data_IF_805314135175
#
_entry.id   IF_805314135175
#
_cell.length_a   1.000
_cell.length_b   1.000
_cell.length_c   1.000
_cell.angle_alpha   90.00
_cell.angle_beta   90.00
_cell.angle_gamma   90.00
#
_symmetry.space_group_name_H-M   'P 1'
#
loop_
_entity.id
_entity.type
_entity.pdbx_description
1 polymer ?
#
# COMPACT_ATOMS: atom_id res chain seq x y z
N UNK A 1 -9.83 -18.25 17.20
CA UNK A 1 -9.79 -16.84 16.74
C UNK A 1 -8.08 -16.38 17.26
N UNK A 2 -7.24 -17.11 18.39
CA UNK A 2 -5.99 -16.75 18.48
C UNK A 2 -5.11 -16.47 17.46
N UNK A 3 -4.64 -17.60 16.16
CA UNK A 3 -3.68 -17.34 15.19
C UNK A 3 -3.56 -16.56 15.00
N UNK A 4 -4.84 -15.94 14.30
CA UNK A 4 -5.19 -14.25 13.43
C UNK A 4 -4.60 -13.51 13.77
N UNK A 5 -4.45 -13.33 15.72
CA UNK A 5 -4.18 -12.10 16.20
C UNK A 5 -2.60 -11.91 16.07
N UNK A 6 -1.73 -12.90 15.55
CA UNK A 6 0.03 -12.80 15.45
C UNK A 6 0.27 -12.79 14.26
N UNK A 7 -0.27 -13.30 13.54
CA UNK A 7 -0.39 -13.07 11.53
C UNK A 7 -0.31 -11.67 11.35
N UNK A 8 -0.90 -11.00 11.73
CA UNK A 8 -0.81 -9.58 10.84
C UNK A 8 -0.29 -8.76 11.13
N UNK A 9 0.22 -8.25 12.41
CA UNK A 9 1.45 -7.81 12.95
C UNK A 9 2.91 -8.19 12.21
N UNK A 10 2.97 -9.80 12.33
CA UNK A 10 3.99 -10.73 11.35
C UNK A 10 3.84 -10.12 9.92
N UNK A 11 3.31 -10.33 9.49
CA UNK A 11 2.75 -9.73 8.09
C UNK A 11 3.27 -8.52 7.58
N UNK A 12 2.81 -7.47 8.36
CA UNK A 12 3.03 -6.34 8.44
C UNK A 12 4.46 -5.95 8.34
N UNK A 13 5.15 -6.54 9.21
CA UNK A 13 6.72 -6.56 9.90
C UNK A 13 7.58 -7.29 8.51
N UNK A 14 7.34 -8.38 7.82
CA UNK A 14 7.62 -9.10 6.49
C UNK A 14 7.53 -7.96 5.73
N UNK A 15 6.32 -7.55 5.20
CA UNK A 15 6.07 -6.23 4.15
C UNK A 15 6.95 -5.28 3.96
N UNK A 16 7.34 -4.99 5.64
CA UNK A 16 7.98 -3.42 5.63
C UNK A 16 9.97 -4.05 5.59
N UNK A 17 9.78 -4.86 6.17
CA UNK A 17 11.01 -5.48 5.84
C UNK A 17 11.49 -5.90 3.83
N UNK A 18 10.34 -6.00 3.51
CA UNK A 18 10.72 -6.08 2.01
C UNK A 18 10.89 -5.12 1.18
N UNK A 19 9.72 -3.85 1.49
CA UNK A 19 10.16 -2.91 1.15
C UNK A 19 11.50 -2.13 1.66
N UNK A 20 11.78 -2.29 3.12
CA UNK A 20 12.96 -1.45 3.34
C UNK A 20 14.45 -2.44 1.60
N UNK A 21 14.12 -3.44 1.52
CA UNK A 21 15.14 -4.45 1.08
C UNK A 21 14.48 -3.94 -0.37
N UNK A 22 13.74 -3.79 -0.67
CA UNK A 22 13.70 -3.14 -2.14
C UNK A 22 14.18 -1.53 -2.89
N UNK A 23 14.32 -1.11 -1.89
CA UNK A 23 14.65 0.31 -1.44
C UNK A 23 16.50 0.24 -1.50
N UNK A 24 16.76 -0.65 -0.73
CA UNK A 24 18.31 -0.97 -0.88
C UNK A 24 18.56 -1.57 -2.09
N UNK A 25 17.90 -2.54 -2.40
CA UNK A 25 18.52 -2.94 -4.56
C UNK A 25 18.04 -1.86 -5.18
N UNK A 26 17.54 -0.89 -4.80
CA UNK A 26 17.32 0.37 -5.81
C UNK A 26 18.99 0.70 -5.65
N UNK A 27 19.26 1.28 -4.87
CA UNK A 27 20.70 1.37 -4.62
C UNK A 27 21.85 1.06 -5.27
N UNK A 28 21.76 -0.16 -4.73
CA UNK A 28 22.61 -1.59 -5.10
C UNK A 28 22.89 -1.71 -6.75
N UNK A 29 21.24 -1.25 -7.01
CA UNK A 29 21.35 -1.20 -9.00
C UNK A 29 22.43 -0.46 -9.72
N UNK A 30 22.92 0.17 -9.02
CA UNK A 30 24.22 1.21 -9.49
C UNK A 30 25.44 0.55 -10.12
N UNK A 31 25.43 -1.01 -9.09
CA UNK A 31 26.79 -1.81 -9.53
C UNK A 31 26.21 -2.90 -10.16
N UNK A 32 24.27 -3.28 -9.70
CA UNK A 32 24.25 -4.67 -10.08
C UNK A 32 22.58 -4.59 -11.20
N UNK A 33 22.51 -3.89 -12.11
CA UNK A 33 21.27 -3.36 -12.83
C UNK A 33 19.99 -4.10 -12.51
N UNK A 34 20.39 -5.55 -12.52
CA UNK A 34 19.45 -6.94 -12.18
C UNK A 34 18.35 -6.39 -11.08
N UNK A 35 19.05 -5.96 -10.21
CA UNK A 35 18.20 -5.36 -8.82
C UNK A 35 17.59 -4.28 -9.15
N UNK A 36 17.35 -3.19 -9.89
CA UNK A 36 16.13 -2.66 -10.15
C UNK A 36 14.67 -3.36 -10.14
N UNK A 37 14.89 -4.39 -11.27
CA UNK A 37 13.35 -4.58 -11.80
C UNK A 37 12.77 -6.03 -10.68
N UNK A 38 13.92 -6.28 -10.02
CA UNK A 38 13.82 -7.32 -8.70
C UNK A 38 13.07 -6.58 -7.60
N UNK A 39 14.04 -5.13 -7.50
CA UNK A 39 13.44 -4.65 -6.16
C UNK A 39 12.08 -4.07 -6.55
N UNK A 40 11.41 -3.64 -8.05
CA UNK A 40 10.16 -2.73 -7.90
C UNK A 40 9.29 -4.43 -7.80
N UNK A 41 9.77 -5.26 -8.45
CA UNK A 41 8.60 -6.71 -8.11
C UNK A 41 8.68 -6.59 -6.57
N UNK A 42 9.36 -6.46 -5.87
CA UNK A 42 9.52 -6.97 -4.33
C UNK A 42 8.52 -5.72 -3.60
N UNK A 43 8.55 -4.06 -4.02
CA UNK A 43 8.27 -3.25 -2.97
C UNK A 43 6.46 -3.94 -3.67
N UNK A 44 5.93 -4.01 -4.89
CA UNK A 44 4.90 -4.42 -4.91
C UNK A 44 4.24 -5.46 -4.31
N UNK A 45 4.70 -7.00 -4.49
CA UNK A 45 4.10 -8.32 -4.29
C UNK A 45 4.62 -8.28 -2.90
N UNK A 46 6.02 -8.01 -2.23
CA UNK A 46 6.02 -8.41 -1.32
C UNK A 46 6.15 -6.91 -0.15
N UNK A 47 6.09 -6.06 -0.21
CA UNK A 47 5.79 -4.52 0.63
C UNK A 47 4.35 -4.47 0.11
N UNK A 48 3.50 -4.05 -0.69
CA UNK A 48 1.70 -3.36 -0.68
C UNK A 48 1.50 -4.04 -0.69
N UNK A 49 1.51 -5.57 -1.55
CA UNK A 49 0.18 -6.59 -1.91
C UNK A 49 -0.18 -7.01 -0.41
N UNK A 50 1.26 -7.72 0.19
CA UNK A 50 0.59 -8.59 1.70
C UNK A 50 0.51 -7.34 2.86
N UNK A 51 0.53 -5.77 2.71
CA UNK A 51 0.39 -4.93 3.86
C UNK A 51 -1.43 -5.05 3.39
N UNK A 52 -2.11 -4.20 2.33
CA UNK A 52 -2.97 -4.32 1.98
C UNK A 52 -3.98 -5.74 2.38
N UNK A 53 -3.54 -7.25 2.22
CA UNK A 53 -3.62 -7.95 2.30
C UNK A 53 -3.99 -7.91 4.23
N UNK A 54 -3.06 -7.65 4.63
CA UNK A 54 -3.23 -7.79 6.42
C UNK A 54 -4.03 -6.92 7.09
N UNK A 55 -4.07 -5.25 6.42
CA UNK A 55 -4.87 -4.73 6.74
C UNK A 55 -6.45 -4.66 6.28
N UNK A 56 -6.60 -5.48 5.03
CA UNK A 56 -7.63 -5.70 4.53
C UNK A 56 -8.74 -6.89 5.57
N UNK A 57 -8.11 -8.10 5.86
CA UNK A 57 -8.22 -8.71 6.97
C UNK A 57 -9.17 -8.52 7.95
N UNK A 58 -9.15 -6.99 8.63
CA UNK A 58 -9.76 -6.44 9.49
C UNK A 58 -10.57 -5.60 8.81
N UNK A 59 -10.24 -5.01 7.97
CA UNK A 59 -11.42 -3.74 7.37
C UNK A 59 -12.28 -4.17 6.76
N UNK A 60 -11.92 -5.02 5.76
CA UNK A 60 -12.93 -5.77 4.80
C UNK A 60 -14.53 -6.26 5.45
N UNK A 61 -14.01 -6.82 6.28
CA UNK A 61 -15.82 -7.65 6.68
C UNK A 61 -16.46 -6.34 7.11
N UNK A 62 -16.09 -5.32 7.89
CA UNK A 62 -16.24 -3.88 8.12
C UNK A 62 -17.43 -2.92 6.73
N UNK A 63 -16.67 -3.02 5.54
CA UNK A 63 -16.73 -2.32 4.29
C UNK A 63 -18.19 -3.35 3.59
N UNK A 64 -17.49 -4.38 3.29
CA UNK A 64 -18.75 -5.37 2.59
C UNK A 64 -19.58 -6.03 3.99
N UNK A 65 -20.02 -6.04 4.77
CA UNK A 65 -20.81 -6.09 5.40
C UNK A 65 -21.05 -8.27 5.57
N UNK A 66 -19.61 -8.46 5.10
CA UNK A 66 -19.78 -10.08 4.74
C UNK A 66 -18.42 -10.11 5.86
N UNK A 67 -18.90 -11.54 6.35
CA UNK A 67 -17.98 -12.61 7.21
C UNK A 67 -16.93 -12.90 6.11
N UNK A 68 -15.67 -13.26 6.63
CA UNK A 68 -14.70 -14.41 6.10
C UNK A 68 -15.54 -16.25 5.58
N UNK A 69 -15.14 -16.66 4.66
CA UNK A 69 -15.43 -18.08 4.75
C UNK A 69 -14.77 -19.14 5.37
N UNK A 70 -13.85 -18.75 5.72
CA UNK A 70 -12.63 -19.05 6.93
C UNK A 70 -11.37 -18.87 7.45
N UNK A 71 -11.15 -18.76 8.78
CA UNK A 71 -9.94 -18.13 9.52
C UNK A 71 -8.78 -18.83 8.48
N UNK A 72 -8.50 -20.36 7.84
CA UNK A 72 -7.55 -21.24 6.91
C UNK A 72 -7.20 -20.36 6.28
N UNK A 73 -8.10 -19.90 5.13
CA UNK A 73 -7.99 -19.31 4.07
C UNK A 73 -7.64 -18.05 3.80
N UNK A 74 -7.48 -17.16 5.36
CA UNK A 74 -6.81 -15.98 5.60
C UNK A 74 -5.17 -16.43 5.74
N UNK A 75 -4.81 -17.75 6.20
CA UNK A 75 -3.52 -17.74 6.73
C UNK A 75 -3.08 -18.33 5.34
N UNK A 76 -3.60 -19.18 4.68
CA UNK A 76 -3.07 -19.50 3.39
C UNK A 76 -2.71 -18.54 2.08
N UNK A 77 -4.16 -17.35 2.60
CA UNK A 77 -3.34 -15.74 1.74
C UNK A 77 -2.18 -15.26 2.01
N UNK A 78 -1.78 -14.94 3.54
CA UNK A 78 -0.58 -14.75 4.09
C UNK A 78 0.86 -15.30 3.98
N UNK A 79 0.79 -16.60 3.89
CA UNK A 79 1.63 -17.37 3.42
C UNK A 79 2.21 -17.71 1.67
N UNK A 80 1.22 -17.38 1.02
CA UNK A 80 1.06 -17.59 -0.18
C UNK A 80 1.90 -16.46 -0.29
N UNK A 81 1.13 -15.13 0.27
CA UNK A 81 1.68 -13.68 -0.39
C UNK A 81 3.03 -13.55 0.18
N UNK A 82 3.59 -14.63 0.70
CA UNK A 82 5.58 -14.33 0.77
C UNK A 82 6.63 -14.90 0.17
N UNK A 83 5.66 -15.17 -1.18
CA UNK A 83 6.33 -16.36 -2.42
C UNK A 83 6.96 -15.06 -3.54
N UNK A 84 6.35 -13.55 -2.80
CA UNK A 84 6.92 -12.50 -3.45
C UNK A 84 8.55 -12.25 -3.23
N UNK A 85 8.85 -13.06 -2.40
CA UNK A 85 10.34 -13.37 -2.22
C UNK A 85 10.89 -14.11 -3.37
N UNK A 86 10.39 -14.92 -3.97
CA UNK A 86 11.00 -15.92 -4.93
C UNK A 86 10.98 -15.22 -6.26
N UNK A 87 10.17 -14.17 -6.17
CA UNK A 87 9.86 -13.26 -7.44
C UNK A 87 11.03 -12.27 -7.81
N UNK A 88 11.46 -11.68 -6.41
CA UNK A 88 12.96 -10.94 -6.18
C UNK A 88 13.93 -11.62 -6.49
N UNK A 89 13.96 -13.26 -5.70
CA UNK A 89 14.99 -14.04 -6.26
C UNK A 89 15.87 -14.31 -7.15
N UNK A 90 14.27 -14.94 -8.35
CA UNK A 90 14.74 -15.34 -9.52
C UNK A 90 14.80 -14.02 -10.32
N UNK A 91 14.53 -13.11 -10.21
CA UNK A 91 15.03 -11.64 -10.92
C UNK A 91 16.41 -11.68 -10.30
N UNK A 92 16.81 -11.24 -9.27
CA UNK A 92 17.95 -10.61 -8.96
C UNK A 92 18.98 -12.46 -9.65
N UNK A 93 18.56 -12.95 -9.86
CA UNK A 93 19.93 -14.28 -10.66
C UNK A 93 18.91 -15.59 -10.21
N UNK A 94 18.29 -16.33 -9.63
CA UNK A 94 18.17 -17.58 -9.13
C UNK A 94 17.43 -18.28 -9.82
N UNK A 95 16.85 -17.29 -10.86
CA UNK A 95 16.42 -18.33 -12.81
C UNK A 95 14.63 -18.13 -12.72
N UNK A 96 14.56 -18.04 -13.78
CA UNK A 96 13.11 -18.02 -14.45
C UNK A 96 12.18 -19.02 -13.48
N UNK A 97 12.48 -20.85 -13.11
CA UNK A 97 11.84 -21.32 -12.63
C UNK A 97 11.30 -20.55 -10.84
N UNK A 98 12.83 -20.25 -10.53
CA UNK A 98 12.11 -19.70 -9.34
C UNK A 98 11.12 -18.15 -9.49
N UNK A 99 11.54 -17.21 -9.92
CA UNK A 99 10.73 -16.41 -10.70
C UNK A 99 9.08 -16.81 -10.70
N UNK A 100 9.15 -18.13 -11.35
CA UNK A 100 7.24 -18.35 -12.10
C UNK A 100 6.46 -19.36 -10.78
N UNK A 101 7.57 -20.19 -9.90
CA UNK A 101 7.03 -20.49 -8.80
C UNK A 101 6.87 -19.26 -7.60
N UNK A 102 7.22 -18.78 -7.63
CA UNK A 102 7.21 -17.04 -7.01
C UNK A 102 5.50 -16.37 -7.50
N UNK A 103 5.45 -15.81 -8.68
CA UNK A 103 4.57 -15.68 -9.17
C UNK A 103 3.13 -16.37 -9.51
N UNK A 104 3.08 -17.91 -9.66
CA UNK A 104 2.02 -18.53 -9.38
C UNK A 104 1.96 -18.51 -7.57
N UNK A 105 2.62 -18.76 -6.66
CA UNK A 105 2.02 -18.42 -5.30
C UNK A 105 1.64 -17.08 -5.08
N UNK A 106 2.00 -16.07 -5.84
CA UNK A 106 0.92 -14.70 -5.38
C UNK A 106 0.12 -14.57 -6.12
N UNK A 107 -0.35 -15.30 -7.37
CA UNK A 107 -1.39 -15.62 -8.06
C UNK A 107 -2.30 -16.02 -6.89
N UNK A 108 -1.97 -17.21 -6.40
CA UNK A 108 -2.50 -18.18 -5.81
C UNK A 108 -3.07 -17.48 -3.92
N UNK A 109 -1.87 -16.83 -3.99
CA UNK A 109 -2.66 -15.64 -2.70
C UNK A 109 -3.82 -15.06 -2.92
N UNK A 110 -3.96 -14.05 -4.43
CA UNK A 110 -4.85 -13.26 -4.85
C UNK A 110 -6.00 -14.16 -5.14
N UNK A 111 -6.41 -15.56 -5.38
CA UNK A 111 -7.31 -16.43 -5.64
C UNK A 111 -7.64 -16.84 -4.28
N UNK A 112 -7.32 -17.02 -3.47
CA UNK A 112 -7.23 -17.41 -2.21
C UNK A 112 -8.22 -16.35 -1.37
N UNK A 113 -7.64 -15.18 -1.34
CA UNK A 113 -8.34 -14.27 -0.88
C UNK A 113 -9.39 -13.39 -1.51
N UNK A 114 -9.41 -13.87 -2.95
CA UNK A 114 -10.57 -13.07 -3.45
C UNK A 114 -11.89 -14.48 -2.67
N UNK A 115 -11.86 -15.11 -2.86
CA UNK A 115 -12.57 -16.64 -2.38
C UNK A 115 -13.32 -16.32 -0.99
N UNK A 116 -12.21 -16.14 -0.20
CA UNK A 116 -12.25 -15.75 1.59
C UNK A 116 -12.87 -14.68 1.33
N UNK A 117 -12.93 -13.61 0.83
CA UNK A 117 -13.85 -12.59 1.20
C UNK A 117 -15.29 -12.82 0.99
N UNK A 118 -15.52 -13.51 -0.31
CA UNK A 118 -17.10 -14.03 -0.94
C UNK A 118 -18.04 -15.09 0.48
N UNK A 119 -17.40 -14.66 1.94
CA UNK A 119 -18.20 -15.48 3.00
C UNK A 119 -19.64 -14.70 2.64
N UNK A 120 -19.64 -15.62 3.77
CA UNK A 120 -22.28 -15.37 4.30
C UNK A 120 -21.78 -13.50 4.80
N UNK A 121 -23.12 -12.88 4.39
CA UNK A 121 -23.36 -11.61 4.60
C UNK A 121 -23.67 -11.80 6.72
N UNK A 122 -23.11 -10.85 6.70
CA UNK A 122 -23.41 -10.67 8.26
C UNK A 122 -25.06 -10.57 8.37
N UNK A 123 -25.92 -11.21 9.59
CA UNK A 123 -26.47 -10.80 9.95
C UNK A 123 -26.97 -9.63 10.37
N UNK A 124 -28.26 -8.51 9.11
CA UNK A 124 -28.45 -7.19 9.41
C UNK A 124 -28.46 -6.87 11.42
N UNK A 125 -27.88 -5.94 11.86
CA UNK A 125 -28.63 -5.29 12.94
C UNK A 125 -30.17 -5.12 13.49
N UNK A 126 -30.80 -5.54 14.12
CA UNK A 126 -31.72 -5.52 14.63
C UNK A 126 -32.30 -4.16 14.07
N UNK A 127 -34.02 -4.62 13.63
CA UNK A 127 -34.20 -3.65 13.04
C UNK A 127 -34.31 -2.34 14.00
N UNK A 128 -33.69 -1.12 13.92
CA UNK A 128 -33.59 0.53 14.66
C UNK A 128 -32.20 0.25 14.60
N UNK A 129 -31.55 -0.48 15.43
CA UNK A 129 -29.91 0.05 14.90
C UNK A 129 -29.32 0.32 13.69
N UNK A 130 -29.75 -0.14 12.59
CA UNK A 130 -28.94 -0.35 11.07
C UNK A 130 -29.47 1.28 10.47
N UNK A 131 -30.57 1.78 10.92
CA UNK A 131 -31.19 3.34 10.70
C UNK A 131 -30.20 4.39 10.92
N UNK A 132 -29.37 4.66 10.29
CA UNK A 132 -28.44 5.89 10.17
C UNK A 132 -26.77 5.78 9.12
N UNK A 133 -27.03 4.97 8.22
CA UNK A 133 -25.84 5.30 7.70
C UNK A 133 -26.29 6.61 6.85
N UNK A 134 -25.28 7.75 7.87
CA UNK A 134 -25.69 9.25 7.24
C UNK A 134 -25.52 9.41 5.75
N UNK A 135 -26.22 9.66 5.17
CA UNK A 135 -26.23 10.05 3.46
C UNK A 135 -24.82 11.22 2.83
N UNK A 136 -24.54 11.47 4.11
CA UNK A 136 -23.38 11.99 3.73
C UNK A 136 -22.21 11.03 3.34
N UNK A 137 -21.90 9.64 3.92
CA UNK A 137 -21.39 8.65 3.36
C UNK A 137 -21.73 7.64 1.77
N UNK A 138 -22.95 7.87 1.73
CA UNK A 138 -23.44 7.02 0.77
C UNK A 138 -22.53 7.15 -0.34
N UNK A 139 -21.95 8.35 -0.88
CA UNK A 139 -21.36 8.30 -2.59
C UNK A 139 -20.27 7.87 -2.26
N UNK A 140 -19.08 8.10 -1.01
CA UNK A 140 -17.96 7.75 -0.70
C UNK A 140 -18.00 5.95 -1.31
N UNK A 141 -18.85 6.10 -0.36
CA UNK A 141 -19.32 3.82 0.11
C UNK A 141 -19.49 3.25 -1.48
N UNK A 142 -20.30 4.09 -2.11
CA UNK A 142 -20.47 3.65 -3.33
C UNK A 142 -19.22 3.57 -4.56
N UNK A 143 -19.09 4.63 -4.59
CA UNK A 143 -17.46 5.22 -5.24
C UNK A 143 -16.62 3.93 -4.71
N UNK A 144 -16.04 4.20 -3.77
CA UNK A 144 -15.19 3.51 -2.77
C UNK A 144 -15.18 2.27 -3.40
N UNK A 145 -16.62 1.54 -3.24
CA UNK A 145 -17.22 -0.24 -3.52
C UNK A 145 -16.29 -0.68 -5.23
N UNK A 146 -16.71 0.30 -5.84
CA UNK A 146 -16.21 0.68 -7.66
C UNK A 146 -14.77 0.39 -7.52
N UNK A 147 -13.86 1.37 -6.96
CA UNK A 147 -12.99 1.53 -6.72
C UNK A 147 -12.37 -0.06 -6.60
N UNK A 148 -12.76 -0.46 -5.03
CA UNK A 148 -12.32 -1.63 -4.49
C UNK A 148 -12.46 -3.34 -5.38
N UNK A 149 -13.51 -3.16 -6.04
CA UNK A 149 -13.92 -3.78 -7.59
C UNK A 149 -12.81 -3.94 -8.27
N UNK A 150 -12.72 -2.36 -8.88
CA UNK A 150 -11.65 -2.93 -10.04
C UNK A 150 -10.14 -2.69 -9.69
N UNK A 151 -9.66 -2.77 -8.28
CA UNK A 151 -8.31 -2.72 -8.03
C UNK A 151 -8.52 -4.35 -7.74
N UNK A 152 -9.18 -4.61 -7.67
CA UNK A 152 -9.30 -6.65 -7.66
C UNK A 152 -9.03 -7.22 -8.82
N UNK A 153 -9.45 -6.85 -10.31
CA UNK A 153 -9.80 -6.62 -11.23
C UNK A 153 -7.87 -6.52 -11.59
N UNK A 154 -7.23 -5.47 -11.62
CA UNK A 154 -5.95 -5.30 -11.92
C UNK A 154 -4.96 -6.16 -11.31
N UNK A 155 -5.65 -6.62 -9.87
CA UNK A 155 -4.31 -7.14 -9.00
C UNK A 155 -4.62 -8.78 -9.80
N UNK A 156 -5.66 -9.21 -10.37
CA UNK A 156 -5.76 -10.85 -10.79
C UNK A 156 -4.96 -10.53 -12.33
N UNK A 157 -4.98 -9.42 -13.30
CA UNK A 157 -4.59 -8.85 -14.40
C UNK A 157 -3.68 -9.24 -14.30
N UNK A 158 -2.47 -7.91 -13.20
CA UNK A 158 -1.12 -7.85 -13.07
C UNK A 158 -0.60 -9.04 -13.12
N UNK A 159 -0.79 -10.01 -12.17
CA UNK A 159 -0.84 -11.14 -11.54
C UNK A 159 -0.38 -12.29 -12.44
N UNK A 160 -1.77 -12.30 -13.34
CA UNK A 160 -1.36 -13.25 -14.60
C UNK A 160 -0.55 -12.79 -15.39
N UNK A 161 -0.61 -11.63 -15.64
CA UNK A 161 0.81 -10.82 -16.73
C UNK A 161 2.28 -11.31 -16.30
N UNK A 162 2.19 -11.11 -14.96
CA UNK A 162 3.36 -11.22 -14.46
C UNK A 162 3.94 -12.68 -14.43
N UNK A 163 2.99 -13.64 -13.87
CA UNK A 163 3.79 -14.92 -14.55
C UNK A 163 3.52 -15.38 -16.06
N UNK A 164 2.52 -14.71 -17.17
CA UNK A 164 2.93 -14.93 -18.45
C UNK A 164 4.24 -14.64 -18.80
N UNK A 165 4.97 -13.46 -18.22
CA UNK A 165 6.43 -13.06 -18.37
C UNK A 165 7.26 -13.78 -17.71
N UNK A 166 7.28 -14.72 -16.79
CA UNK A 166 8.05 -15.82 -16.59
C UNK A 166 8.46 -16.96 -17.82
N UNK A 167 6.94 -17.24 -18.57
CA UNK A 167 7.58 -17.95 -19.61
C UNK A 167 7.87 -16.83 -21.26
N UNK A 168 7.11 -15.66 -21.49
CA UNK A 168 7.17 -15.18 -22.48
C UNK A 168 7.71 -14.02 -22.20
N UNK A 169 8.66 -13.69 -23.07
CA UNK A 169 9.34 -12.02 -22.72
C UNK A 169 9.68 -11.90 -23.95
N UNK A 170 8.86 -10.47 -24.65
CA UNK A 170 8.84 -9.67 -25.63
C UNK A 170 10.36 -8.97 -25.62
N UNK A 171 11.26 -9.26 -26.51
CA UNK A 171 12.64 -8.27 -26.08
C UNK A 171 12.52 -6.66 -25.84
N UNK A 172 11.50 -5.80 -26.11
CA UNK A 172 11.08 -4.87 -25.21
C UNK A 172 10.73 -5.22 -23.89
N UNK A 173 11.05 -3.99 -22.45
CA UNK A 173 10.74 -4.17 -21.41
C UNK A 173 9.40 -3.38 -21.59
N UNK A 174 8.69 -3.20 -22.47
CA UNK A 174 7.69 -2.78 -22.35
C UNK A 174 6.05 -3.07 -21.60
N UNK A 175 6.25 -4.43 -21.92
CA UNK A 175 5.65 -5.86 -20.81
C UNK A 175 5.58 -5.51 -19.30
N UNK A 176 6.80 -5.17 -18.78
CA UNK A 176 7.59 -4.82 -17.50
C UNK A 176 6.57 -3.49 -17.08
N UNK A 177 6.21 -2.58 -17.63
CA UNK A 177 6.09 -1.44 -17.38
C UNK A 177 4.40 -1.54 -17.68
N UNK A 178 3.81 -2.49 -18.52
CA UNK A 178 2.42 -2.98 -18.68
C UNK A 178 2.16 -3.74 -17.19
N UNK A 179 3.18 -4.32 -16.70
CA UNK A 179 2.42 -5.09 -15.47
C UNK A 179 2.90 -4.19 -14.13
N UNK A 180 3.68 -3.50 -14.43
CA UNK A 180 3.74 -2.53 -12.97
C UNK A 180 3.12 -1.13 -12.99
N UNK A 181 2.44 -0.97 -14.40
CA UNK A 181 1.28 0.17 -13.47
C UNK A 181 0.15 -0.59 -13.47
N UNK A 182 -0.14 -1.69 -14.28
CA UNK A 182 -1.49 -2.60 -14.29
C UNK A 182 -1.68 -2.74 -12.61
N UNK A 183 -0.50 -2.87 -11.44
CA UNK A 183 -0.12 -3.46 -9.94
C UNK A 183 -0.25 -1.75 -9.51
N UNK A 184 0.46 -1.61 -10.09
CA UNK A 184 0.52 0.44 -9.19
C UNK A 184 -0.57 1.33 -9.64
N UNK A 185 -1.24 1.30 -10.11
CA UNK A 185 -2.26 2.21 -10.92
C UNK A 185 -3.81 1.82 -10.54
N UNK A 186 -3.76 0.22 -11.36
CA UNK A 186 -5.07 -0.80 -11.07
C UNK A 186 -5.17 -1.39 -9.64
N UNK A 187 -4.03 -1.55 -9.38
CA UNK A 187 -4.53 -2.79 -7.86
C UNK A 187 -4.46 -1.41 -6.78
N UNK A 188 -3.46 -0.86 -6.44
CA UNK A 188 -3.14 -0.33 -5.61
C UNK A 188 -3.11 0.92 -5.49
N UNK A 189 -3.00 2.17 -5.80
CA UNK A 189 -4.01 3.77 -6.80
C UNK A 189 -5.48 3.51 -6.06
N UNK A 190 -6.20 2.23 -6.83
CA UNK A 190 -7.49 2.17 -7.18
C UNK A 190 -8.27 1.56 -6.06
N UNK A 191 -7.26 0.84 -4.85
CA UNK A 191 -7.39 0.19 -3.85
C UNK A 191 -7.18 1.08 -2.43
N UNK A 192 -6.30 2.28 -3.04
CA UNK A 192 -5.84 3.66 -2.12
C UNK A 192 -7.36 4.78 -2.45
N UNK A 193 -7.48 4.79 -3.23
CA UNK A 193 -8.46 5.64 -3.69
C UNK A 193 -10.08 5.00 -3.18
N UNK A 194 -10.32 3.81 -3.16
CA UNK A 194 -11.44 3.48 -2.77
C UNK A 194 -11.65 3.24 -0.89
N UNK A 195 -10.49 2.96 -0.46
CA UNK A 195 -10.53 2.94 0.96
C UNK A 195 -10.48 4.53 1.58
N UNK A 196 -9.83 5.63 0.89
CA UNK A 196 -9.82 7.03 1.17
C UNK A 196 -11.55 7.75 1.00
N UNK A 197 -12.19 6.81 -0.07
CA UNK A 197 -12.93 7.77 -0.11
C UNK A 197 -14.18 6.90 1.03
N UNK A 198 -13.96 5.87 1.70
CA UNK A 198 -14.52 5.17 2.40
C UNK A 198 -14.07 6.10 4.15
N UNK A 199 -13.14 5.85 3.60
CA UNK A 199 -12.41 5.56 5.66
C UNK A 199 -12.22 7.60 5.98
N UNK A 200 -11.98 8.35 5.07
CA UNK A 200 -11.76 9.58 4.99
C UNK A 200 -12.85 10.38 6.13
N UNK A 201 -13.89 10.09 5.02
CA UNK A 201 -14.87 10.96 5.66
C UNK A 201 -15.54 10.63 7.01
N UNK A 202 -15.08 9.78 7.31
CA UNK A 202 -15.64 8.99 8.80
C UNK A 202 -14.81 9.46 9.66
N UNK A 203 -13.61 9.91 9.18
CA UNK A 203 -12.34 10.75 10.36
C UNK A 203 -12.28 11.77 10.62
N UNK A 204 -12.59 12.54 9.35
CA UNK A 204 -12.90 14.22 9.11
C UNK A 204 -14.24 14.51 9.26
N UNK A 205 -14.31 15.17 10.29
CA UNK A 205 -15.55 16.66 10.43
C UNK A 205 -16.44 17.01 9.45
N UNK A 206 -15.68 17.00 7.98
CA UNK A 206 -16.17 17.61 6.97
C UNK A 206 -16.90 16.40 5.90
N UNK A 207 -18.17 16.89 5.10
CA UNK A 207 -18.31 15.28 3.92
C UNK A 207 -17.49 15.92 3.07
N UNK A 208 -18.17 15.16 1.88
CA UNK A 208 -17.50 15.55 0.74
C UNK A 208 -18.39 16.53 -0.28
N UNK A 209 -17.37 17.98 -0.39
CA UNK A 209 -17.87 18.89 -0.86
C UNK A 209 -18.87 19.16 -2.31
N UNK A 210 -18.20 18.13 -3.09
CA UNK A 210 -18.60 17.91 -4.69
C UNK A 210 -18.62 16.11 -5.23
N UNK A 211 -19.91 15.62 -4.30
CA UNK A 211 -19.99 14.29 -4.98
C UNK A 211 -19.79 13.53 -5.96
N UNK A 212 -20.29 14.09 -7.10
CA UNK A 212 -20.07 13.91 -8.54
C UNK A 212 -18.79 13.69 -8.90
N UNK A 213 -17.63 14.38 -8.13
CA UNK A 213 -16.66 14.29 -8.87
C UNK A 213 -16.03 12.91 -8.47
N UNK A 214 -16.29 12.10 -7.20
CA UNK A 214 -15.67 11.17 -6.98
C UNK A 214 -16.16 10.06 -8.00
N UNK A 215 -17.61 9.96 -8.72
CA UNK A 215 -17.81 9.20 -9.99
C UNK A 215 -17.15 9.18 -10.95
N UNK A 216 -16.48 11.09 -11.37
CA UNK A 216 -16.11 11.63 -12.46
C UNK A 216 -14.50 10.51 -12.29
N UNK A 217 -13.82 10.93 -10.98
CA UNK A 217 -12.37 10.22 -10.79
C UNK A 217 -12.69 8.46 -10.83
N UNK A 218 -13.80 7.96 -10.47
CA UNK A 218 -13.55 6.82 -11.22
C UNK A 218 -13.54 6.11 -12.47
N UNK A 219 -14.74 7.29 -13.35
CA UNK A 219 -13.97 6.98 -14.70
C UNK A 219 -13.04 7.47 -15.83
N UNK A 220 -12.72 8.40 -14.97
CA UNK A 220 -11.05 8.86 -15.33
C UNK A 220 -10.40 7.69 -15.42
N UNK A 221 -10.39 7.03 -14.19
CA UNK A 221 -9.46 5.60 -13.93
C UNK A 221 -9.97 4.22 -14.83
N UNK A 222 -11.27 4.28 -14.55
CA UNK A 222 -11.58 3.09 -15.34
C UNK A 222 -11.71 3.31 -16.83
N UNK A 223 -11.52 4.51 -17.79
CA UNK A 223 -11.14 4.60 -18.87
C UNK A 223 -9.93 4.88 -19.27
N UNK A 224 -8.78 5.83 -18.49
CA UNK A 224 -7.83 5.98 -18.64
C UNK A 224 -6.87 4.85 -18.74
N UNK A 225 -6.44 4.53 -17.53
CA UNK A 225 -6.00 3.29 -17.22
C UNK A 225 -5.49 2.09 -18.68
N UNK A 226 -6.67 1.63 -18.81
CA UNK A 226 -7.20 0.77 -19.94
C UNK A 226 -5.92 1.27 -21.24
N UNK A 227 -6.37 2.72 -21.48
CA UNK A 227 -5.90 3.07 -22.82
C UNK A 227 -3.84 3.69 -22.43
N UNK A 228 -4.07 3.77 -21.46
CA UNK A 228 -2.95 3.71 -20.82
C UNK A 228 -2.01 2.64 -20.93
N UNK A 229 -2.24 1.81 -20.53
CA UNK A 229 -2.01 0.41 -20.24
C UNK A 229 -1.71 -0.31 -21.86
N UNK A 230 -2.24 0.19 -22.99
CA UNK A 230 -2.49 -0.06 -24.38
C UNK A 230 -1.00 0.78 -24.93
N UNK A 231 -1.77 1.74 -24.76
CA UNK A 231 -0.53 3.17 -25.08
C UNK A 231 1.11 2.43 -24.43
N UNK A 232 1.27 1.81 -23.57
CA UNK A 232 2.49 1.26 -23.17
C UNK A 232 3.36 0.11 -23.76
N UNK A 233 2.38 -0.76 -24.17
CA UNK A 233 2.20 -2.18 -24.75
C UNK A 233 2.48 -1.70 -26.56
N UNK A 234 1.95 -1.08 -26.86
CA UNK A 234 2.07 -0.76 -28.11
C UNK A 234 3.21 0.37 -28.59
N UNK A 235 3.93 1.48 -27.88
CA UNK A 235 4.05 2.27 -27.59
C UNK A 235 4.11 3.32 -28.73
N UNK A 236 2.35 3.56 -28.56
CA UNK A 236 1.61 4.28 -29.44
C UNK A 236 1.58 5.96 -28.49
N UNK A 237 2.23 6.61 -29.09
CA UNK A 237 1.89 8.47 -28.59
C UNK A 237 0.96 8.99 -29.11
N UNK A 238 0.06 8.08 -29.94
CA UNK A 238 -1.78 9.25 -29.95
C UNK A 238 -2.34 8.42 -28.77
N UNK A 239 -1.93 7.09 -28.18
CA UNK A 239 -3.14 6.71 -26.64
C UNK A 239 -2.16 7.23 -26.04
N UNK A 240 -0.90 7.80 -25.73
CA UNK A 240 -0.33 8.23 -24.40
C UNK A 240 -0.94 9.96 -24.48
N UNK A 241 -1.59 10.96 -25.38
CA UNK A 241 -1.86 12.11 -25.74
C UNK A 241 -3.26 11.95 -25.13
N UNK A 242 -4.30 10.62 -25.02
CA UNK A 242 -5.32 10.74 -24.48
C UNK A 242 -5.40 10.20 -23.02
N UNK A 243 -4.45 8.91 -23.01
CA UNK A 243 -3.93 8.31 -21.46
C UNK A 243 -3.30 9.78 -20.24
N UNK A 244 -2.87 10.80 -21.09
CA UNK A 244 -2.03 11.47 -20.09
C UNK A 244 -3.12 12.51 -19.67
N UNK A 245 -3.77 12.89 -20.24
CA UNK A 245 -4.69 13.93 -19.61
C UNK A 245 -5.77 13.42 -19.10
N UNK A 246 -6.19 12.35 -19.25
CA UNK A 246 -7.00 11.51 -18.13
C UNK A 246 -6.78 11.08 -16.96
N UNK A 247 -5.70 11.02 -16.94
CA UNK A 247 -4.69 10.16 -15.45
C UNK A 247 -4.34 11.33 -14.71
N UNK A 248 -4.39 12.58 -15.42
CA UNK A 248 -4.05 13.83 -14.75
C UNK A 248 -4.95 14.70 -14.14
N UNK A 249 -6.20 14.10 -15.02
CA UNK A 249 -7.50 14.85 -14.51
C UNK A 249 -8.00 13.86 -13.31
N UNK A 250 -7.60 12.96 -13.25
CA UNK A 250 -7.92 11.60 -12.48
C UNK A 250 -7.23 12.11 -10.81
N UNK A 251 -6.03 12.25 -10.88
CA UNK A 251 -5.11 12.69 -10.14
C UNK A 251 -5.68 13.63 -9.69
N UNK A 252 -5.92 15.19 -10.27
CA UNK A 252 -6.40 16.66 -9.90
C UNK A 252 -7.76 15.99 -8.52
N UNK A 253 -8.71 15.72 -9.55
CA UNK A 253 -9.87 15.26 -8.79
C UNK A 253 -9.48 14.67 -7.61
N UNK A 254 -8.69 13.98 -7.25
CA UNK A 254 -8.41 12.33 -6.10
C UNK A 254 -7.85 13.49 -5.06
N UNK A 255 -7.09 14.44 -5.65
CA UNK A 255 -6.19 15.10 -4.73
C UNK A 255 -7.19 16.33 -3.99
N UNK A 256 -7.54 17.23 -4.98
CA UNK A 256 -8.69 17.91 -4.55
C UNK A 256 -9.85 17.21 -3.74
N UNK A 257 -10.34 16.38 -3.63
CA UNK A 257 -11.64 15.02 -2.83
C UNK A 257 -10.60 14.93 -1.90
N UNK A 258 -9.37 14.83 -1.24
CA UNK A 258 -9.17 13.89 -0.18
C UNK A 258 -8.55 14.78 0.67
N UNK A 259 -7.87 16.45 0.10
CA UNK A 259 -7.02 17.21 1.04
C UNK A 259 -7.77 18.29 1.97
N UNK A 260 -8.94 18.58 1.86
CA UNK A 260 -10.17 19.13 2.70
C UNK A 260 -9.78 18.16 3.77
N UNK A 261 -10.14 16.86 3.64
CA UNK A 261 -10.58 15.91 4.91
C UNK A 261 -9.14 15.55 5.53
N UNK A 262 -8.01 15.13 4.34
CA UNK A 262 -6.79 15.31 4.88
C UNK A 262 -6.12 15.95 6.26
N UNK A 263 -6.44 17.52 5.78
CA UNK A 263 -6.39 18.23 6.72
C UNK A 263 -6.72 18.83 8.18
N UNK A 264 -8.17 17.98 8.10
CA UNK A 264 -8.75 17.62 9.75
C UNK A 264 -8.15 16.69 10.61
N UNK A 265 -7.12 15.86 9.87
CA UNK A 265 -6.60 14.78 10.89
C UNK A 265 -5.05 14.81 11.44
N UNK A 266 -5.50 14.20 12.76
CA UNK A 266 -3.92 14.66 13.44
C UNK A 266 -2.58 14.89 12.55
N UNK A 267 -1.55 15.70 13.21
CA UNK A 267 -0.62 16.15 12.74
C UNK A 267 0.31 15.12 11.62
N UNK A 268 1.00 14.19 12.62
CA UNK A 268 1.48 13.11 12.27
C UNK A 268 0.60 12.16 10.69
N UNK A 269 -0.69 12.09 11.18
CA UNK A 269 -1.30 11.63 9.92
C UNK A 269 -1.64 12.73 8.85
N UNK A 270 -2.04 14.08 9.32
CA UNK A 270 -2.25 14.99 7.81
C UNK A 270 -0.32 15.42 7.75
N UNK A 271 0.21 15.36 8.03
CA UNK A 271 1.57 15.43 7.28
C UNK A 271 2.12 13.98 6.48
N UNK A 272 2.15 12.93 6.50
CA UNK A 272 2.46 11.82 5.90
C UNK A 272 1.29 11.60 4.32
N UNK A 273 -0.04 12.61 4.75
CA UNK A 273 -0.71 12.51 3.78
C UNK A 273 -0.84 13.72 2.61
N UNK A 274 -0.33 14.34 3.12
CA UNK A 274 -0.03 15.88 2.34
C UNK A 274 0.98 15.42 1.80
N UNK A 275 1.76 15.10 2.25
CA UNK A 275 4.06 14.92 1.71
C UNK A 275 3.41 14.44 0.68
N UNK A 276 2.88 12.63 0.72
CA UNK A 276 2.38 11.65 0.03
C UNK A 276 1.78 12.18 -1.27
N UNK A 277 0.87 12.91 -1.11
CA UNK A 277 0.13 13.82 -2.54
C UNK A 277 0.84 14.54 -3.13
N UNK A 278 1.81 15.27 -2.73
CA UNK A 278 2.70 15.92 -3.12
C UNK A 278 3.51 15.37 -3.82
N UNK A 279 3.96 14.12 -2.96
CA UNK A 279 5.14 13.56 -4.29
C UNK A 279 4.63 12.84 -5.53
N UNK A 280 2.99 12.19 -5.01
CA UNK A 280 2.29 11.60 -6.19
C UNK A 280 2.31 12.70 -7.33
N UNK A 281 2.02 14.16 -7.00
CA UNK A 281 1.74 14.93 -7.87
C UNK A 281 3.24 14.96 -8.61
N UNK A 282 3.82 15.08 -8.29
CA UNK A 282 5.61 15.41 -8.87
C UNK A 282 5.87 13.85 -9.70
N UNK A 283 5.43 12.90 -8.90
CA UNK A 283 5.87 11.79 -9.91
C UNK A 283 5.13 11.12 -10.81
N UNK A 284 4.20 11.08 -10.50
CA UNK A 284 2.99 11.53 -11.78
C UNK A 284 3.27 12.09 -13.20
N UNK A 285 3.70 13.72 -12.72
CA UNK A 285 3.97 14.90 -13.61
C UNK A 285 5.63 14.33 -14.53
N UNK A 286 6.42 13.64 -13.78
CA UNK A 286 7.23 12.89 -14.50
C UNK A 286 6.93 12.23 -15.15
N UNK A 287 6.19 11.56 -14.98
CA UNK A 287 5.59 10.06 -15.63
C UNK A 287 4.98 10.87 -17.29
N UNK A 288 3.97 11.55 -16.76
CA UNK A 288 3.57 12.19 -17.95
C UNK A 288 4.27 12.89 -19.01
N UNK A 289 5.41 13.81 -18.19
CA UNK A 289 6.34 13.99 -19.51
C UNK A 289 7.69 12.77 -20.07
N UNK A 290 7.43 12.19 -19.90
CA UNK A 290 8.24 10.91 -20.32
C UNK A 290 7.07 10.11 -21.21
N UNK A 291 6.31 10.40 -21.53
CA UNK A 291 5.18 9.79 -22.13
C UNK A 291 4.94 10.80 -23.38
N UNK A 292 4.84 12.51 -23.06
CA UNK A 292 5.01 12.95 -24.15
C UNK A 292 6.26 13.38 -24.79
N UNK A 293 7.11 13.52 -24.34
CA UNK A 293 8.82 13.63 -24.75
C UNK A 293 9.77 12.38 -24.00
N UNK A 294 9.67 11.02 -24.95
CA UNK A 294 10.41 10.24 -24.50
C UNK A 294 11.72 10.03 -24.83
N UNK A 295 12.33 10.91 -25.01
CA UNK A 295 14.00 11.54 -24.56
C UNK A 295 14.28 11.87 -23.23
N UNK A 296 13.15 12.06 -22.26
CA UNK A 296 13.25 12.32 -20.64
C UNK A 296 12.96 10.76 -20.33
N UNK A 297 12.41 10.09 -21.00
CA UNK A 297 12.42 8.28 -20.30
C UNK A 297 13.80 7.84 -19.75
N UNK A 298 15.22 8.21 -19.83
CA UNK A 298 16.10 7.19 -19.41
C UNK A 298 16.44 8.20 -18.12
N UNK A 299 16.19 9.54 -18.30
CA UNK A 299 16.84 10.17 -17.42
C UNK A 299 16.10 10.63 -15.89
N UNK A 300 14.77 10.36 -16.32
CA UNK A 300 13.38 10.36 -14.95
C UNK A 300 12.97 9.61 -14.58
N UNK A 301 13.06 8.13 -15.27
CA UNK A 301 12.47 6.72 -14.83
C UNK A 301 12.51 6.48 -13.47
N UNK A 302 14.05 6.29 -12.85
CA UNK A 302 14.25 6.24 -11.22
C UNK A 302 13.79 7.15 -10.64
N UNK A 303 13.86 8.23 -10.60
CA UNK A 303 13.34 9.36 -9.77
C UNK A 303 12.09 9.18 -9.73
N UNK A 304 11.02 9.34 -11.17
CA UNK A 304 9.59 8.36 -11.24
C UNK A 304 8.94 7.45 -10.19
N UNK A 305 10.46 6.35 -10.07
CA UNK A 305 9.66 5.53 -9.23
C UNK A 305 10.09 5.60 -8.16
N UNK A 306 11.21 6.26 -7.49
CA UNK A 306 11.57 7.11 -6.03
C UNK A 306 10.60 7.39 -5.52
N UNK A 307 9.91 8.59 -6.35
CA UNK A 307 8.95 9.76 -5.73
C UNK A 307 7.44 8.72 -5.55
N UNK A 308 7.15 7.94 -6.32
CA UNK A 308 5.81 7.20 -6.37
C UNK A 308 5.82 5.86 -5.54
N UNK A 309 7.02 4.48 -5.40
CA UNK A 309 7.03 3.81 -4.99
C UNK A 309 7.55 3.64 -3.22
N UNK A 310 8.56 4.55 -3.08
CA UNK A 310 8.94 4.70 -1.86
C UNK A 310 8.53 6.18 -1.32
N UNK A 311 8.47 7.42 -1.65
CA UNK A 311 7.90 8.58 -1.23
C UNK A 311 6.47 8.61 -0.99
N UNK A 312 5.36 8.66 -2.28
CA UNK A 312 3.68 8.67 -2.25
C UNK A 312 3.58 7.13 -1.66
N UNK A 313 3.83 6.51 -1.48
CA UNK A 313 2.99 5.10 -0.96
C UNK A 313 3.54 4.61 0.13
N UNK A 314 5.07 4.90 0.83
CA UNK A 314 5.65 4.92 2.15
C UNK A 314 5.35 5.95 2.84
N UNK A 315 5.21 7.29 2.27
CA UNK A 315 4.40 8.09 3.54
C UNK A 315 2.76 8.27 3.46
N UNK A 316 1.98 7.62 2.62
CA UNK A 316 0.69 7.07 2.97
C UNK A 316 0.41 5.84 3.71
N UNK A 317 1.14 5.26 3.49
CA UNK A 317 1.30 3.76 4.51
C UNK A 317 1.57 4.56 5.79
N UNK A 318 2.91 5.36 6.23
CA UNK A 318 2.96 5.55 7.36
C UNK A 318 2.29 6.32 8.07
N UNK A 319 1.47 7.09 7.19
CA UNK A 319 0.68 8.54 7.77
C UNK A 319 -0.77 8.18 8.09
N UNK A 320 -1.60 6.67 7.10
CA UNK A 320 -2.73 6.25 7.76
C UNK A 320 -2.53 5.52 8.85
N UNK A 321 -1.25 4.43 8.85
CA UNK A 321 -0.64 3.83 9.44
C UNK A 321 -0.74 4.06 11.01
N UNK A 322 0.00 5.31 11.62
CA UNK A 322 -0.15 6.74 12.83
C UNK A 322 -1.30 6.62 13.24
N UNK A 323 -2.65 6.84 12.23
CA UNK A 323 -4.09 6.60 12.92
C UNK A 323 -4.59 5.47 12.98
N UNK A 324 -4.34 4.47 12.42
CA UNK A 324 -5.29 3.02 11.92
C UNK A 324 -4.95 2.54 13.15
N UNK A 325 -3.48 1.84 13.20
CA UNK A 325 -3.06 0.90 13.37
C UNK A 325 -3.58 1.26 15.51
N UNK A 326 -3.00 2.73 15.75
CA UNK A 326 -3.26 2.39 17.24
C UNK A 326 -4.51 2.84 17.87
N UNK A 327 -5.62 3.02 16.84
CA UNK A 327 -6.94 2.73 17.47
C UNK A 327 -7.12 1.10 17.16
N UNK A 328 -6.77 0.19 15.92
CA UNK A 328 -7.36 -1.28 15.62
C UNK A 328 -6.37 -1.76 17.48
N UNK A 329 -5.36 -1.05 17.98
CA UNK A 329 -4.73 -1.39 19.52
C UNK A 329 -5.86 -1.49 20.26
N UNK A 330 -6.37 -0.15 20.16
CA UNK A 330 -6.83 0.53 21.58
C UNK A 330 -6.54 1.22 21.97
N UNK A 331 -5.02 1.82 21.70
CA UNK A 331 -4.11 2.36 22.22
C UNK A 331 -3.59 3.70 21.85
N UNK A 332 -3.31 4.56 22.63
CA UNK A 332 -2.28 5.82 21.91
C UNK A 332 -0.92 5.46 21.20
N UNK A 333 -0.07 6.01 20.32
CA UNK A 333 1.35 6.22 19.56
C UNK A 333 1.80 6.12 20.85
N UNK A 334 2.65 4.98 20.80
CA UNK A 334 3.90 4.99 22.05
C UNK A 334 4.99 6.15 21.92
N UNK A 335 5.41 6.44 20.73
CA UNK A 335 6.57 7.42 20.71
C UNK A 335 6.30 8.46 19.49
N UNK A 336 5.11 9.21 19.81
CA UNK A 336 4.73 10.18 18.98
C UNK A 336 6.08 11.13 18.45
N UNK A 337 6.80 11.41 19.31
CA UNK A 337 8.13 12.26 18.34
C UNK A 337 9.04 11.40 17.80
N UNK A 338 9.39 10.10 17.87
CA UNK A 338 10.02 9.12 16.75
C UNK A 338 9.19 8.60 15.99
N UNK A 339 8.06 8.85 15.69
CA UNK A 339 7.05 8.79 14.43
C UNK A 339 7.40 10.26 13.25
N UNK A 340 7.51 11.18 14.31
CA UNK A 340 7.31 12.42 13.52
C UNK A 340 9.09 12.36 12.58
N UNK A 341 10.27 11.82 13.88
CA UNK A 341 11.18 11.66 12.67
C UNK A 341 11.06 10.74 11.70
N UNK A 342 11.03 9.81 12.11
CA UNK A 342 10.88 8.69 10.84
C UNK A 342 9.78 9.05 9.80
N UNK A 343 9.00 9.95 9.58
CA UNK A 343 8.32 10.53 8.23
C UNK A 343 9.04 11.58 8.18
N UNK A 344 10.15 12.45 8.57
CA UNK A 344 10.80 12.97 8.44
C UNK A 344 11.77 12.20 7.62
N UNK A 345 12.61 11.35 8.07
CA UNK A 345 13.60 10.81 7.65
C UNK A 345 13.72 9.82 6.61
N UNK A 346 12.17 9.18 6.56
CA UNK A 346 11.40 8.20 4.84
C UNK A 346 11.44 9.70 4.08
N UNK A 347 10.85 10.45 4.09
CA UNK A 347 11.12 11.94 3.27
C UNK A 347 11.63 12.44 2.83
N UNK A 348 12.77 12.97 3.55
CA UNK A 348 14.54 13.52 3.22
C UNK A 348 15.02 12.27 2.48
N UNK A 349 14.84 10.88 2.74
CA UNK A 349 15.62 9.93 2.32
C UNK A 349 15.32 9.92 1.00
N UNK A 350 14.17 10.15 0.40
CA UNK A 350 13.17 9.70 -0.73
C UNK A 350 13.63 11.03 -1.53
N UNK A 351 13.99 11.93 -1.03
CA UNK A 351 13.85 13.35 -1.99
C UNK A 351 15.44 13.31 -1.92
N UNK A 352 16.00 12.70 -1.45
CA UNK A 352 17.64 12.98 -1.20
C UNK A 352 18.04 11.50 -2.73
N UNK A 353 17.61 10.95 -2.53
CA UNK A 353 17.52 9.58 -3.38
C UNK A 353 17.23 9.76 -4.76
N UNK A 354 15.83 10.25 -4.93
CA UNK A 354 15.29 10.74 -6.33
C UNK A 354 16.11 12.06 -6.65
N UNK A 355 16.58 13.00 -6.08
CA UNK A 355 17.54 14.03 -6.70
C UNK A 355 18.55 13.86 -7.16
N UNK A 356 19.17 12.76 -6.27
CA UNK A 356 20.27 12.28 -6.67
C UNK A 356 20.52 11.16 -7.82
N UNK A 357 19.28 10.41 -7.73
CA UNK A 357 19.40 9.52 -9.29
C UNK A 357 19.30 10.67 -10.60
N UNK A 358 18.42 11.23 -10.46
CA UNK A 358 18.44 12.10 -11.52
C UNK A 358 19.82 13.28 -11.99
N UNK A 359 20.71 13.30 -10.75
CA UNK A 359 22.06 14.12 -11.05
C UNK A 359 23.33 12.73 -11.68
N UNK A 360 22.60 11.81 -11.05
CA UNK A 360 23.72 10.74 -11.91
C UNK A 360 24.09 10.48 -12.81
N UNK A 361 22.74 10.36 -13.68
CA UNK A 361 22.12 10.09 -14.75
C UNK A 361 22.35 11.00 -15.91
N UNK A 362 22.64 12.45 -15.35
CA UNK A 362 23.13 13.80 -16.28
C UNK A 362 24.74 13.78 -15.51
N UNK A 363 25.09 12.78 -15.75
CA UNK A 363 26.82 12.64 -15.46
C UNK A 363 27.34 13.01 -14.40
N UNK A 364 26.96 13.34 -13.23
CA UNK A 364 27.69 13.83 -11.87
C UNK A 364 27.54 12.47 -11.00
N UNK A 365 28.91 11.79 -11.51
CA UNK A 365 29.29 10.53 -10.86
C UNK A 365 28.88 9.90 -9.46
N UNK A 366 29.49 11.72 -8.73
CA UNK A 366 29.63 12.09 -7.36
C UNK A 366 28.34 11.30 -6.68
N UNK A 367 27.26 11.63 -7.50
CA UNK A 367 25.42 11.34 -6.99
C UNK A 367 25.66 9.84 -6.34
N UNK A 368 26.30 8.90 -6.91
CA UNK A 368 26.02 7.87 -6.20
C UNK A 368 25.87 7.52 -4.68
N UNK A 369 26.50 8.17 -3.91
CA UNK A 369 26.73 8.24 -2.70
C UNK A 369 25.46 9.10 -2.01
N UNK A 370 24.91 10.00 -2.58
CA UNK A 370 23.73 10.55 -2.08
C UNK A 370 22.52 9.50 -2.05
N UNK A 371 22.53 8.81 -3.68
CA UNK A 371 21.41 7.84 -3.61
C UNK A 371 21.49 6.99 -2.71
N UNK A 372 22.88 6.35 -2.66
CA UNK A 372 23.21 5.65 -1.32
C UNK A 372 22.27 5.72 0.13
N UNK A 373 23.03 7.32 0.36
CA UNK A 373 22.81 7.81 1.75
C UNK A 373 21.10 7.69 1.52
N UNK A 374 20.07 8.43 0.63
CA UNK A 374 19.32 8.50 0.71
C UNK A 374 18.28 7.40 0.60
N UNK A 375 18.45 6.22 0.24
CA UNK A 375 18.42 4.72 0.16
C UNK A 375 17.79 4.31 1.35
N UNK A 376 19.01 4.27 1.98
CA UNK A 376 19.52 3.99 3.28
C UNK A 376 18.65 4.58 4.62
N UNK A 377 18.21 5.93 4.50
CA UNK A 377 17.58 6.55 5.37
C UNK A 377 16.15 6.37 4.80
N UNK A 378 16.20 6.43 3.70
CA UNK A 378 14.30 5.96 3.58
C UNK A 378 13.83 4.10 3.76
N UNK A 379 15.18 3.20 3.92
CA UNK A 379 14.74 2.23 4.71
C UNK A 379 14.67 1.92 6.12
N UNK A 380 15.48 2.73 6.67
CA UNK A 380 15.34 2.95 7.81
C UNK A 380 14.32 3.77 8.80
N UNK A 381 13.66 4.70 7.59
CA UNK A 381 12.56 5.62 7.55
C UNK A 381 11.33 4.28 7.67
N UNK A 382 11.53 3.32 6.51
CA UNK A 382 10.40 2.07 6.26
C UNK A 382 10.46 0.92 7.34
N UNK A 383 11.42 0.55 8.23
CA UNK A 383 11.74 -0.17 9.28
C UNK A 383 11.26 0.49 10.65
N UNK A 384 11.70 1.74 10.63
CA UNK A 384 11.13 2.33 12.03
C UNK A 384 9.70 2.23 11.87
N UNK A 385 8.76 2.72 10.96
CA UNK A 385 7.76 2.31 11.08
C UNK A 385 7.09 1.36 11.93
N UNK A 386 7.37 0.60 11.00
CA UNK A 386 7.24 -1.19 11.48
C UNK A 386 7.91 -1.21 12.77
N UNK A 387 8.62 -1.01 13.35
CA UNK A 387 9.40 -1.00 15.00
C UNK A 387 8.01 -0.18 15.56
N UNK A 388 8.19 1.39 15.14
CA UNK A 388 6.88 1.84 16.25
C UNK A 388 5.64 1.39 16.40
N UNK A 389 5.42 0.53 15.22
CA UNK A 389 3.98 -0.08 15.35
C UNK A 389 3.82 -1.36 15.75
N UNK A 390 5.20 -2.62 15.82
CA UNK A 390 5.54 -3.12 16.30
C UNK A 390 5.53 -2.79 18.16
N UNK A 391 6.23 -2.17 18.33
CA UNK A 391 6.13 -1.24 20.12
C UNK A 391 4.44 -1.14 20.68
N UNK A 392 4.02 -0.41 19.77
CA UNK A 392 2.29 -0.20 20.48
C UNK A 392 1.71 -1.30 20.55
N UNK A 393 1.78 -2.22 19.28
CA UNK A 393 0.96 -3.63 19.75
C UNK A 393 1.76 -4.26 21.02
N UNK A 394 2.60 -4.66 20.89
CA UNK A 394 3.47 -5.68 22.46
C UNK A 394 2.63 -5.33 23.44
N UNK A 395 3.18 -4.22 24.09
CA UNK A 395 2.56 -3.32 25.13
C UNK A 395 1.15 -3.90 25.35
N UNK A 396 0.57 -3.76 24.67
CA UNK A 396 -0.64 -4.19 24.86
C UNK A 396 -1.01 -5.46 25.17
N UNK A 397 -0.25 -6.55 25.07
CA UNK A 397 -0.08 -7.46 25.52
C UNK A 397 0.03 -7.86 26.79
N UNK A 398 1.54 -7.02 27.56
CA UNK A 398 1.92 -6.82 29.00
C UNK A 398 0.80 -6.48 29.84
N UNK A 399 0.09 -5.35 29.23
CA UNK A 399 -0.89 -4.85 30.45
C UNK A 399 -1.94 -5.92 30.53
N UNK A 400 -2.23 -6.70 29.26
CA UNK A 400 -3.60 -7.46 29.40
C UNK A 400 -3.15 -8.61 30.43
N UNK A 401 -2.43 -9.05 30.29
CA UNK A 401 -1.47 -10.64 30.84
C UNK A 401 -2.16 -9.72 32.45
N UNK A 402 -0.91 -8.83 32.62
CA UNK A 402 -1.27 -8.68 34.04
C UNK A 402 -2.00 -8.11 34.33
N UNK A 403 -3.31 -7.28 33.99
CA UNK A 403 -4.63 -7.14 34.56
C UNK A 403 -5.52 -8.67 34.90
N UNK A 404 -5.23 -9.22 33.69
CA UNK A 404 -5.98 -10.98 34.16
C UNK A 404 -5.32 -11.18 35.31
N UNK A 405 -3.59 -11.26 35.37
CA UNK A 405 -3.37 -11.73 36.69
C UNK A 405 -3.67 -11.38 37.91
N UNK A 406 -3.49 -9.70 37.97
CA UNK A 406 -4.24 -9.09 38.94
C UNK A 406 -5.82 -9.40 39.30
N UNK A 407 -6.48 -9.57 38.42
CA UNK A 407 -7.87 -10.36 38.59
C UNK A 407 -8.27 -11.76 39.27
N UNK A 408 -7.20 -12.55 38.82
CA UNK A 408 -7.12 -13.89 39.41
C UNK A 408 -6.71 -13.75 40.80
N UNK A 409 -5.35 -13.03 40.77
CA UNK A 409 -5.04 -12.50 42.44
C UNK A 409 -5.93 -12.26 43.30
N UNK A 410 -6.79 -11.04 42.90
CA UNK A 410 -7.71 -10.28 43.60
C UNK A 410 -8.82 -11.03 44.02
N UNK A 411 -9.25 -12.07 43.01
CA UNK A 411 -10.27 -12.97 43.16
C UNK A 411 -9.93 -13.90 44.42
N UNK A 412 -8.69 -14.54 45.07
CA UNK A 412 -8.19 -15.41 45.72
C UNK A 412 -8.58 -15.26 46.70
N UNK A 413 -8.62 -12.94 47.42
CA UNK A 413 -8.57 -13.19 48.58
C UNK A 413 -9.64 -12.63 48.78
N UNK A 414 -10.70 -12.24 48.21
CA UNK A 414 -12.38 -12.34 48.49
C UNK A 414 -12.71 -13.49 49.38
N UNK A 415 -12.61 -14.80 48.65
CA UNK A 415 -12.92 -16.05 49.04
C UNK A 415 -12.30 -16.63 50.52
N UNK A 416 -11.01 -16.38 50.77
CA UNK A 416 -10.85 -16.74 51.89
C UNK A 416 -11.16 -15.95 53.50
N UNK A 417 -11.70 -14.68 53.12
CA UNK A 417 -12.22 -14.33 54.42
C UNK A 417 -13.79 -14.83 54.15
N UNK A 418 -14.21 -15.22 53.28
CA UNK A 418 -15.91 -15.40 54.27
C UNK A 418 -15.88 -16.89 54.82
N UNK A 419 -14.98 -18.03 55.11
CA UNK A 419 -14.90 -19.07 55.91
C UNK A 419 -14.77 -18.56 57.19
N UNK A 420 -14.62 -17.53 57.88
CA UNK A 420 -13.83 -17.41 59.35
C UNK A 420 -14.47 -16.21 60.14
N UNK A 421 -16.25 -16.93 60.54
CA UNK A 421 -16.70 -16.58 61.21
C UNK A 421 -18.06 -18.05 61.51
#
# INVERSE_FOLDING_TARGET
MTSGRRLVPLTIMISLLAWATAQASFAVSLWKPRLWPAGVALVVLGGITPLIYAVNLRVLPLFSGRNWRSPRLLLLTLVFAQSAWLVFLGRAGLGRTVEAVGAAGCLSAALVFAYATGGPVRTPPAPGAAARVSQKHVHGDTTGRRFVKLAGVYLLVGLGLGLALCFWRPGSGRWELVWAHALLVGWFLSMVSGVCYHVLPRWSRRGWRRPWLLRLHFLLIAFGLPVMLLALALDAAPLFAVAGPLEAAALVIFVWNILPLALDLPRLTRFGLVAAGLLLALGVSLGALMAVAPAWQPRLHQTHAELNLFGWAGLLVSGFGYYLFPRLAGRPLRHPRLAALQLGALLAGVLLSAGAWYAYVEGIVAARWPIVAGSALAAAGLLGFGLLMGSTFLDGRARLAGRHQAATVGGRQTVGDATRT
#
